data_IF_836396681453
#
_entry.id   IF_836396681453
#
_cell.length_a   1.000
_cell.length_b   1.000
_cell.length_c   1.000
_cell.angle_alpha   90.00
_cell.angle_beta   90.00
_cell.angle_gamma   90.00
#
_symmetry.space_group_name_H-M   'P 1'
#
loop_
_entity.id
_entity.type
_entity.pdbx_description
1 polymer ?
#
# COMPACT_ATOMS: atom_id res chain seq x y z
N UNK A 1 14.44 5.60 14.27
CA UNK A 1 13.90 7.52 14.67
C UNK A 1 15.15 7.65 15.44
N UNK A 2 16.57 8.67 15.13
CA UNK A 2 17.48 8.55 15.80
C UNK A 2 16.80 10.18 16.43
N UNK A 3 17.58 10.75 17.41
CA UNK A 3 17.82 12.00 18.28
C UNK A 3 17.97 12.90 16.92
N UNK A 4 18.98 12.17 16.43
CA UNK A 4 19.53 13.84 15.09
C UNK A 4 18.46 13.79 13.96
N UNK A 5 17.58 12.63 13.80
CA UNK A 5 16.36 12.86 12.49
C UNK A 5 15.31 13.10 13.56
N UNK A 6 14.95 13.38 14.44
CA UNK A 6 13.81 13.82 15.33
C UNK A 6 14.04 15.27 15.33
N UNK A 7 15.65 15.76 15.66
CA UNK A 7 15.54 17.44 15.50
C UNK A 7 15.75 17.98 14.46
N UNK A 8 16.01 17.53 13.23
CA UNK A 8 15.75 17.69 12.15
C UNK A 8 14.39 18.00 11.79
N UNK A 9 13.64 16.93 11.93
CA UNK A 9 12.33 17.53 11.71
C UNK A 9 11.60 18.15 12.29
N UNK A 10 11.70 18.56 13.43
CA UNK A 10 11.65 19.24 14.26
C UNK A 10 11.65 20.58 13.86
N UNK A 11 13.36 21.06 13.85
CA UNK A 11 13.55 22.53 13.18
C UNK A 11 12.82 22.90 11.62
N UNK A 12 12.25 21.58 10.76
CA UNK A 12 11.73 22.15 9.96
C UNK A 12 10.01 22.65 9.87
N UNK A 13 9.45 22.49 11.19
CA UNK A 13 7.51 22.43 11.33
C UNK A 13 8.32 23.87 12.66
N UNK A 14 8.94 23.98 13.08
CA UNK A 14 9.59 25.07 13.85
C UNK A 14 9.51 26.04 13.92
N UNK A 15 8.19 26.61 13.35
CA UNK A 15 8.25 27.99 12.33
C UNK A 15 8.08 29.05 13.37
N UNK A 16 7.98 28.82 14.49
CA UNK A 16 8.24 30.31 15.74
C UNK A 16 9.53 30.01 16.42
N UNK A 17 10.51 28.97 15.79
CA UNK A 17 12.10 28.54 16.41
C UNK A 17 11.77 28.57 17.71
N UNK A 18 10.90 28.21 18.47
CA UNK A 18 11.08 27.78 20.07
C UNK A 18 11.58 26.36 20.66
N UNK A 19 11.83 25.53 19.19
CA UNK A 19 12.61 24.55 19.69
C UNK A 19 11.58 23.71 20.15
N UNK A 20 10.68 23.61 20.09
CA UNK A 20 9.62 23.07 20.69
C UNK A 20 8.07 22.94 19.72
N UNK A 21 7.76 22.09 19.69
CA UNK A 21 6.70 21.23 18.88
C UNK A 21 5.43 21.91 19.35
N UNK A 22 4.38 23.42 19.04
CA UNK A 22 3.29 23.39 19.50
C UNK A 22 1.91 22.46 18.48
N UNK A 23 0.83 22.29 19.47
CA UNK A 23 -0.33 21.83 18.92
C UNK A 23 -1.21 21.69 17.70
N UNK A 24 -0.38 23.24 16.90
CA UNK A 24 -0.77 23.40 15.62
C UNK A 24 0.53 22.68 14.51
N UNK A 25 1.66 23.20 14.88
CA UNK A 25 2.82 22.12 14.82
C UNK A 25 2.59 20.42 14.56
N UNK A 26 2.21 19.73 15.66
CA UNK A 26 2.37 18.73 15.92
C UNK A 26 0.82 18.00 14.65
N UNK A 27 -0.25 18.94 14.52
CA UNK A 27 -0.71 18.67 13.22
C UNK A 27 -0.14 18.31 12.10
N UNK A 28 0.41 19.66 11.90
CA UNK A 28 1.39 19.53 10.55
C UNK A 28 2.31 18.46 10.74
N UNK A 29 3.07 18.11 11.78
CA UNK A 29 3.83 16.54 11.73
C UNK A 29 3.37 15.53 11.39
N UNK A 30 2.23 15.80 12.32
CA UNK A 30 0.98 14.49 12.30
C UNK A 30 0.67 14.26 10.81
N UNK A 31 0.29 15.00 10.41
CA UNK A 31 -0.50 15.18 9.06
C UNK A 31 0.45 14.10 7.89
N UNK A 32 2.02 14.62 8.19
CA UNK A 32 3.14 14.65 7.21
C UNK A 32 3.69 12.84 7.39
N UNK A 33 3.54 12.90 9.20
CA UNK A 33 4.24 11.88 9.62
C UNK A 33 3.04 9.97 9.56
N UNK A 34 2.06 11.00 10.20
CA UNK A 34 0.64 9.61 9.87
C UNK A 34 0.64 8.94 8.21
N UNK A 35 1.05 10.25 7.05
CA UNK A 35 0.47 9.89 5.82
C UNK A 35 2.06 8.83 5.60
N UNK A 36 3.22 9.00 5.49
CA UNK A 36 4.35 8.48 5.35
C UNK A 36 4.59 7.14 6.23
N UNK A 37 4.25 7.10 7.80
CA UNK A 37 3.86 5.50 8.22
C UNK A 37 3.10 4.79 8.09
N UNK A 38 1.67 5.15 7.27
CA UNK A 38 0.85 4.51 6.81
C UNK A 38 1.23 3.91 5.33
N UNK A 39 1.87 4.71 4.51
CA UNK A 39 2.32 4.16 3.40
C UNK A 39 3.37 3.02 3.13
N UNK A 40 4.33 2.87 4.57
CA UNK A 40 5.57 2.15 4.58
C UNK A 40 4.69 0.91 4.85
N UNK A 41 4.06 0.82 6.05
CA UNK A 41 2.96 0.25 6.85
C UNK A 41 2.37 -0.92 5.69
N UNK A 42 1.41 -0.27 4.77
CA UNK A 42 0.36 -0.48 3.99
C UNK A 42 1.67 -1.44 3.18
N UNK A 43 2.80 -1.08 2.52
CA UNK A 43 2.94 -1.61 1.99
C UNK A 43 3.94 -2.98 2.62
N UNK A 44 4.14 -3.01 3.74
CA UNK A 44 4.77 -4.07 4.48
C UNK A 44 3.36 -5.43 4.65
N UNK A 45 2.08 -4.69 5.11
CA UNK A 45 1.14 -5.25 4.98
C UNK A 45 0.71 -5.85 3.66
N UNK A 46 0.63 -5.48 2.87
CA UNK A 46 0.56 -5.88 1.37
C UNK A 46 1.59 -7.30 1.06
N UNK A 47 3.05 -6.79 1.15
CA UNK A 47 3.78 -7.46 0.85
C UNK A 47 3.94 -8.96 1.53
N UNK A 48 3.55 -8.91 2.73
CA UNK A 48 3.04 -10.04 3.74
C UNK A 48 1.63 -10.71 2.85
N UNK A 49 0.83 -9.65 3.03
CA UNK A 49 -0.23 -10.96 1.96
C UNK A 49 0.00 -10.95 0.48
N UNK A 50 0.97 -10.29 -0.03
CA UNK A 50 1.33 -11.05 -1.52
C UNK A 50 2.18 -12.66 -0.74
N UNK A 51 2.84 -12.33 -0.24
CA UNK A 51 3.86 -13.99 0.05
C UNK A 51 2.57 -14.64 0.96
N UNK A 52 1.61 -14.68 1.29
CA UNK A 52 0.42 -15.37 2.07
C UNK A 52 -0.13 -16.06 0.28
N UNK A 53 -0.37 -15.77 -0.59
CA UNK A 53 -0.67 -16.41 -1.42
C UNK A 53 0.42 -16.68 -2.46
N UNK A 54 1.48 -15.98 -2.91
CA UNK A 54 2.89 -16.43 -3.19
C UNK A 54 3.04 -18.14 -2.51
N UNK A 55 2.38 -18.77 -2.61
CA UNK A 55 2.87 -20.26 -2.29
C UNK A 55 4.04 -20.38 -2.79
N UNK A 56 4.59 -20.05 -3.69
CA UNK A 56 5.73 -20.97 -4.27
C UNK A 56 6.80 -20.13 -4.45
N UNK A 57 6.97 -18.61 -3.94
CA UNK A 57 7.79 -17.65 -3.33
C UNK A 57 8.06 -17.62 -4.72
N UNK A 58 7.85 -17.13 -6.05
CA UNK A 58 8.23 -17.23 -7.00
C UNK A 58 8.03 -15.59 -7.59
N UNK A 59 7.53 -15.05 -6.80
CA UNK A 59 7.66 -13.30 -7.00
C UNK A 59 6.26 -12.82 -7.35
N UNK A 60 5.36 -13.76 -7.91
CA UNK A 60 4.36 -13.49 -8.45
C UNK A 60 3.07 -14.35 -8.51
N UNK A 61 1.79 -14.01 -8.38
CA UNK A 61 0.86 -14.93 -7.55
C UNK A 61 -0.25 -15.22 -9.24
N UNK A 62 -0.73 -16.55 -9.26
CA UNK A 62 -1.36 -16.42 -10.58
C UNK A 62 -2.66 -16.21 -11.17
N UNK A 63 -3.30 -15.59 -11.69
CA UNK A 63 -4.51 -15.12 -12.34
C UNK A 63 -5.29 -15.78 -11.37
N UNK A 64 -5.14 -16.91 -11.25
CA UNK A 64 -6.33 -17.96 -10.68
C UNK A 64 -6.22 -18.10 -9.19
N UNK A 65 -5.07 -17.72 -8.38
CA UNK A 65 -4.82 -17.25 -7.35
C UNK A 65 -5.80 -15.92 -6.86
N UNK A 66 -5.37 -15.28 -7.76
CA UNK A 66 -6.45 -13.61 -7.46
C UNK A 66 -7.65 -13.78 -7.52
N UNK A 67 -7.94 -14.71 -8.48
CA UNK A 67 -9.59 -14.75 -8.40
C UNK A 67 -10.14 -15.45 -7.14
N UNK A 68 -9.53 -16.22 -6.81
CA UNK A 68 -9.55 -16.29 -5.28
C UNK A 68 -9.68 -15.82 -4.03
N UNK A 69 -8.33 -14.51 -4.38
CA UNK A 69 -8.68 -13.53 -3.04
C UNK A 69 -9.96 -12.81 -3.70
N UNK A 70 -10.10 -12.41 -4.68
CA UNK A 70 -11.31 -11.12 -5.13
C UNK A 70 -12.53 -11.81 -4.76
N UNK A 71 -12.73 -13.35 -4.71
CA UNK A 71 -13.90 -13.89 -4.29
C UNK A 71 -14.10 -14.02 -2.81
N UNK A 72 -12.91 -13.98 -1.93
CA UNK A 72 -12.71 -13.69 -0.61
C UNK A 72 -12.95 -12.44 -0.15
N UNK A 73 -12.74 -11.26 -0.70
CA UNK A 73 -12.90 -10.34 -0.40
C UNK A 73 -14.63 -9.66 -0.69
N UNK A 74 -15.08 -10.48 -1.57
CA UNK A 74 -16.26 -10.49 -2.32
C UNK A 74 -17.26 -11.65 -2.64
N UNK A 75 -17.86 -12.30 -2.10
CA UNK A 75 -18.31 -12.95 -2.50
C UNK A 75 -19.99 -12.75 -3.78
N UNK A 76 -20.46 -11.66 -3.94
CA UNK A 76 -20.95 -11.40 -4.98
C UNK A 76 -20.28 -11.31 -6.01
N UNK A 77 -18.72 -10.86 -6.35
CA UNK A 77 -18.37 -10.89 -7.36
C UNK A 77 -18.97 -11.76 -8.47
N UNK A 78 -19.50 -12.19 -9.98
CA UNK A 78 -19.37 -13.18 -10.34
C UNK A 78 -18.42 -13.46 -11.40
N UNK A 79 -18.12 -14.68 -11.74
CA UNK A 79 -16.92 -15.53 -12.40
C UNK A 79 -16.41 -14.20 -13.91
N UNK A 80 -17.82 -13.55 -14.47
CA UNK A 80 -17.63 -12.72 -15.32
C UNK A 80 -16.58 -11.32 -15.00
N UNK A 81 -17.37 -11.17 -13.90
CA UNK A 81 -16.95 -9.70 -13.06
C UNK A 81 -15.66 -10.41 -12.59
N UNK A 82 -15.26 -11.23 -11.78
CA UNK A 82 -13.78 -11.47 -11.74
C UNK A 82 -12.80 -11.66 -12.85
N UNK A 83 -13.01 -12.63 -13.99
CA UNK A 83 -12.50 -12.46 -15.05
C UNK A 83 -12.29 -10.65 -15.79
N UNK A 84 -13.24 -9.57 -15.64
CA UNK A 84 -12.95 -7.93 -16.61
C UNK A 84 -12.39 -7.84 -15.23
N UNK A 85 -12.18 -7.74 -14.11
CA UNK A 85 -10.92 -7.53 -12.80
C UNK A 85 -9.85 -8.24 -13.53
N UNK A 86 -10.02 -9.20 -13.44
CA UNK A 86 -8.40 -9.75 -13.79
C UNK A 86 -7.79 -9.58 -15.66
N UNK A 87 -8.69 -9.34 -16.16
CA UNK A 87 -8.40 -9.04 -17.69
C UNK A 87 -7.23 -7.01 -17.32
N UNK A 88 -8.69 -6.39 -16.39
CA UNK A 88 -7.49 -5.22 -16.65
C UNK A 88 -6.37 -5.03 -15.59
N UNK A 89 -6.30 -6.06 -14.68
CA UNK A 89 -5.31 -6.16 -13.66
C UNK A 89 -3.80 -6.79 -14.53
N UNK A 90 -3.84 -8.16 -15.71
CA UNK A 90 -3.19 -8.57 -15.99
C UNK A 90 -3.16 -8.34 -17.48
N UNK A 91 -2.91 -6.93 -17.54
CA UNK A 91 -2.30 -5.78 -18.89
C UNK A 91 -1.71 -6.48 -19.79
N UNK A 92 -0.91 -7.48 -19.07
CA UNK A 92 0.58 -7.49 -19.94
C UNK A 92 -0.16 -9.13 -20.67
N UNK A 93 -1.35 -9.26 -20.04
CA UNK A 93 -1.30 -10.92 -20.34
C UNK A 93 -0.52 -12.09 -20.12
N UNK A 94 0.31 -11.91 -19.17
CA UNK A 94 1.60 -13.01 -18.46
C UNK A 94 0.54 -13.90 -17.99
N UNK A 95 -0.67 -13.59 -17.62
CA UNK A 95 -1.50 -14.90 -17.11
C UNK A 95 -0.72 -14.59 -15.31
N UNK A 96 -0.06 -13.85 -14.58
CA UNK A 96 0.42 -13.60 -13.35
C UNK A 96 0.33 -12.39 -13.24
N UNK A 97 0.04 -12.06 -11.94
CA UNK A 97 -0.18 -10.70 -11.74
C UNK A 97 1.35 -10.74 -10.48
N UNK A 98 2.35 -9.76 -10.73
CA UNK A 98 3.33 -9.02 -10.09
C UNK A 98 3.21 -8.19 -9.08
N UNK A 99 4.15 -8.16 -8.06
CA UNK A 99 3.88 -7.29 -7.05
C UNK A 99 3.45 -6.09 -7.46
N UNK A 100 4.25 -5.00 -8.73
CA UNK A 100 3.34 -4.07 -8.92
C UNK A 100 2.13 -3.55 -9.14
N UNK A 101 1.66 -4.72 -10.27
CA UNK A 101 0.11 -4.95 -10.47
C UNK A 101 -0.62 -4.82 -9.44
N UNK A 102 -0.53 -6.04 -8.08
CA UNK A 102 -1.06 -6.05 -7.61
C UNK A 102 -1.30 -4.92 -6.55
N UNK A 103 -0.32 -3.87 -6.11
CA UNK A 103 -0.59 -2.73 -5.29
C UNK A 103 -1.36 -1.57 -6.57
N UNK A 104 -1.34 -1.65 -7.54
CA UNK A 104 -2.51 -0.47 -8.50
C UNK A 104 -3.52 -1.16 -8.24
N UNK A 105 -3.97 -2.24 -7.73
CA UNK A 105 -5.70 -2.52 -7.56
C UNK A 105 -5.68 -2.24 -6.03
N UNK A 106 -4.75 -2.40 -5.00
CA UNK A 106 -5.25 -2.61 -3.79
C UNK A 106 -4.94 -1.15 -3.25
N UNK A 107 -4.24 -0.70 -3.80
CA UNK A 107 -4.63 1.19 -3.24
C UNK A 107 -5.54 1.75 -4.43
N UNK A 108 -5.81 1.41 -5.27
CA UNK A 108 -7.13 2.13 -6.47
C UNK A 108 -6.41 3.03 -6.94
N UNK A 109 -6.35 3.09 -8.45
CA UNK A 109 -5.98 3.80 -9.16
C UNK A 109 -6.68 5.48 -9.05
N UNK A 110 -6.34 6.23 -7.87
CA UNK A 110 -6.12 7.49 -7.81
C UNK A 110 -5.45 8.08 -8.70
N UNK A 111 -5.85 8.34 -9.73
CA UNK A 111 -5.49 9.28 -10.31
C UNK A 111 -6.35 10.84 -10.04
#
# INVERSE_FOLDING_TARGET
LDDATLADIIAEVDEDGSGQIEFEEFTTLAARFLVEEDAEAMMQELKEAFRLYDKEGNGYITTGVLREILRELDDKLTNDDLDMMIEEIDSDGSGTVDFDEFMEVMTGGDD
#
